data_IF_922556027119
#
_entry.id   IF_922556027119
#
_cell.length_a   1.000
_cell.length_b   1.000
_cell.length_c   1.000
_cell.angle_alpha   90.00
_cell.angle_beta   90.00
_cell.angle_gamma   90.00
#
_symmetry.space_group_name_H-M   'P 1'
#
loop_
_entity.id
_entity.type
_entity.pdbx_description
1 polymer ?
#
# COMPACT_ATOMS: atom_id res chain seq x y z
N UNK A 1 -20.28 -34.55 -19.18
CA UNK A 1 -18.80 -33.47 -20.31
C UNK A 1 -19.31 -32.10 -19.61
N UNK A 2 -18.19 -31.54 -18.70
CA UNK A 2 -18.41 -30.01 -17.77
C UNK A 2 -17.22 -29.35 -19.06
N UNK A 3 -18.29 -28.17 -19.19
CA UNK A 3 -17.65 -27.02 -19.82
C UNK A 3 -16.79 -26.29 -19.21
N UNK A 4 -15.23 -26.27 -19.55
CA UNK A 4 -13.91 -25.41 -19.19
C UNK A 4 -14.09 -24.13 -19.24
N UNK A 5 -14.62 -23.89 -17.97
CA UNK A 5 -14.42 -22.14 -17.84
C UNK A 5 -13.51 -21.72 -17.80
N UNK A 6 -12.88 -20.95 -19.28
CA UNK A 6 -12.15 -20.40 -19.38
C UNK A 6 -12.08 -19.46 -18.47
N UNK A 7 -11.58 -19.04 -17.42
CA UNK A 7 -11.39 -17.92 -16.38
C UNK A 7 -10.29 -17.48 -17.01
N UNK A 8 -10.68 -16.10 -17.48
CA UNK A 8 -10.02 -15.20 -17.94
C UNK A 8 -9.39 -14.42 -16.89
N UNK A 9 -8.15 -14.58 -16.51
CA UNK A 9 -7.45 -13.96 -15.51
C UNK A 9 -7.54 -12.63 -15.57
N UNK A 10 -8.51 -11.77 -14.69
CA UNK A 10 -8.40 -10.29 -15.03
C UNK A 10 -7.68 -9.40 -15.01
N UNK A 11 -6.94 -9.41 -15.94
CA UNK A 11 -6.04 -8.14 -15.76
C UNK A 11 -6.07 -7.05 -14.76
N UNK A 12 -5.51 -7.46 -13.36
CA UNK A 12 -5.93 -5.89 -12.42
C UNK A 12 -5.33 -5.02 -12.55
N UNK A 13 -6.14 -3.87 -12.40
CA UNK A 13 -5.81 -2.62 -12.56
C UNK A 13 -6.21 -2.27 -11.56
N UNK A 14 -4.51 -1.56 -11.41
CA UNK A 14 -4.35 -0.71 -10.12
C UNK A 14 -5.45 0.01 -9.92
N UNK A 15 -5.94 0.44 -8.55
CA UNK A 15 -7.60 0.69 -8.38
C UNK A 15 -6.70 2.29 -8.41
N UNK A 16 -7.50 2.70 -9.53
CA UNK A 16 -7.41 4.51 -10.33
C UNK A 16 -7.81 5.49 -9.45
N UNK A 17 -7.11 6.62 -8.94
CA UNK A 17 -6.98 7.27 -8.32
C UNK A 17 -6.34 6.97 -6.63
N UNK A 18 -6.31 8.27 -6.09
CA UNK A 18 -5.69 8.47 -4.72
C UNK A 18 -6.61 7.89 -3.66
N UNK A 19 -5.66 7.42 -2.79
CA UNK A 19 -6.33 6.61 -1.19
C UNK A 19 -5.30 6.94 0.14
N UNK A 20 -6.21 7.29 0.88
CA UNK A 20 -5.86 7.89 1.74
C UNK A 20 -6.20 6.62 3.04
N UNK A 21 -4.86 6.37 3.89
CA UNK A 21 -4.91 5.35 4.93
C UNK A 21 -4.61 6.23 6.49
N UNK A 22 -5.57 6.46 6.62
CA UNK A 22 -5.65 7.07 8.21
C UNK A 22 -5.18 6.47 9.38
N UNK A 23 -4.52 6.97 10.23
CA UNK A 23 -4.60 6.56 11.87
C UNK A 23 -5.08 5.95 12.42
N UNK A 24 -5.86 5.06 11.85
CA UNK A 24 -7.14 4.31 12.83
C UNK A 24 -6.41 2.83 12.86
N UNK A 25 -7.05 1.90 13.51
CA UNK A 25 -7.03 0.44 14.45
C UNK A 25 -6.28 -0.27 13.23
N UNK A 26 -4.73 0.14 13.46
CA UNK A 26 -4.03 -1.02 12.31
C UNK A 26 -2.88 -0.22 12.25
N UNK A 27 -2.72 1.03 11.76
CA UNK A 27 -1.60 2.17 11.59
C UNK A 27 -0.17 1.50 12.36
N UNK A 28 -0.17 1.56 13.27
CA UNK A 28 0.90 0.91 14.33
C UNK A 28 0.98 -0.18 13.94
N UNK A 29 0.32 -1.61 14.33
CA UNK A 29 0.76 -2.77 14.17
C UNK A 29 0.97 -2.84 12.57
N UNK A 30 0.98 -2.49 11.10
CA UNK A 30 1.27 -2.07 9.98
C UNK A 30 2.87 -1.26 9.91
N UNK A 31 3.34 -1.03 10.96
CA UNK A 31 4.58 0.21 10.62
C UNK A 31 4.42 1.06 9.96
N UNK A 32 2.70 1.60 9.53
CA UNK A 32 2.11 3.16 9.24
C UNK A 32 1.53 4.42 10.43
N UNK A 33 2.07 4.53 11.49
CA UNK A 33 1.87 5.20 12.47
C UNK A 33 1.60 6.72 12.28
N UNK A 34 1.48 6.88 10.70
CA UNK A 34 1.40 8.19 10.15
C UNK A 34 0.29 8.59 9.15
N UNK A 35 -0.24 7.20 8.54
CA UNK A 35 -0.88 7.03 7.90
C UNK A 35 -0.38 7.20 6.65
N UNK A 36 -1.24 7.01 5.25
CA UNK A 36 -0.60 7.23 4.10
C UNK A 36 -1.37 7.53 2.93
N UNK A 37 -1.39 8.45 1.89
CA UNK A 37 -1.87 8.60 1.33
C UNK A 37 -1.12 7.74 -0.37
N UNK A 38 -1.68 6.70 -1.15
CA UNK A 38 -1.76 6.12 -2.30
C UNK A 38 -1.98 7.26 -3.24
N UNK A 39 -1.12 8.34 -4.08
CA UNK A 39 -0.74 8.62 -4.95
C UNK A 39 -1.03 7.69 -6.33
N UNK A 40 -1.90 8.43 -7.55
CA UNK A 40 -1.71 8.03 -8.35
C UNK A 40 -0.68 8.54 -9.51
N UNK A 41 -0.03 9.06 -8.86
CA UNK A 41 1.21 9.80 -9.74
C UNK A 41 2.22 8.68 -10.04
N UNK A 42 2.54 8.27 -11.42
CA UNK A 42 4.31 7.85 -11.08
C UNK A 42 5.39 8.14 -10.20
N UNK A 43 5.78 6.61 -10.12
CA UNK A 43 7.45 7.46 -9.05
C UNK A 43 8.04 8.62 -10.09
N UNK A 44 8.73 9.22 -9.63
CA UNK A 44 9.21 10.15 -10.22
C UNK A 44 10.74 9.31 -10.38
N UNK A 45 12.08 10.34 -11.21
CA UNK A 45 13.09 9.58 -11.14
C UNK A 45 14.09 9.89 -10.03
N UNK A 46 15.08 9.07 -9.53
CA UNK A 46 16.03 8.66 -8.26
C UNK A 46 15.34 7.29 -7.53
N UNK A 47 14.89 6.72 -8.18
CA UNK A 47 14.65 5.65 -7.37
C UNK A 47 14.97 3.72 -8.15
N UNK A 48 16.45 4.17 -8.53
CA UNK A 48 17.00 3.22 -9.48
C UNK A 48 16.72 1.09 -8.78
N UNK A 49 16.44 0.86 -7.64
CA UNK A 49 16.23 -0.32 -7.43
C UNK A 49 14.42 -0.31 -7.85
N UNK A 50 13.64 0.38 -8.18
CA UNK A 50 12.05 0.85 -8.63
C UNK A 50 11.75 0.12 -10.03
N UNK A 51 12.70 0.78 -11.25
CA UNK A 51 13.16 1.07 -12.59
C UNK A 51 12.87 -0.45 -13.16
N UNK A 52 13.03 -1.50 -12.17
CA UNK A 52 12.65 -2.79 -13.10
C UNK A 52 10.94 -3.33 -12.51
N UNK A 53 10.30 -2.27 -12.59
CA UNK A 53 8.60 -2.52 -12.22
C UNK A 53 7.95 -1.62 -13.18
N UNK A 54 6.97 -1.88 -14.09
CA UNK A 54 6.44 -1.27 -14.62
C UNK A 54 4.94 -0.35 -14.20
N UNK A 55 4.22 -0.28 -13.42
CA UNK A 55 3.23 -0.16 -12.63
C UNK A 55 3.99 0.45 -11.00
N UNK A 56 4.26 1.48 -11.05
CA UNK A 56 5.25 1.92 -9.67
C UNK A 56 4.80 3.60 -9.07
N UNK A 57 3.59 4.03 -8.23
CA UNK A 57 3.60 5.05 -7.97
C UNK A 57 3.58 5.64 -6.63
N UNK A 58 3.53 7.02 -6.53
CA UNK A 58 4.33 7.79 -5.56
C UNK A 58 3.22 7.51 -4.17
N UNK A 59 3.96 6.79 -2.97
CA UNK A 59 3.07 7.12 -1.68
C UNK A 59 3.56 7.95 -0.89
N UNK A 60 2.65 8.57 0.02
CA UNK A 60 2.83 9.96 0.80
C UNK A 60 2.81 9.86 2.42
N UNK A 61 3.41 10.52 3.23
CA UNK A 61 2.54 10.07 4.97
C UNK A 61 1.65 10.94 5.16
N UNK A 62 0.88 10.75 5.92
CA UNK A 62 -0.11 11.67 6.62
C UNK A 62 0.87 13.07 7.64
N UNK A 63 1.73 12.75 8.26
CA UNK A 63 2.83 13.78 8.70
C UNK A 63 3.61 14.25 7.83
N UNK A 64 3.15 14.11 6.83
CA UNK A 64 4.12 15.27 5.71
C UNK A 64 3.24 16.34 5.26
N UNK A 65 1.87 16.24 5.73
CA UNK A 65 0.60 17.41 5.24
C UNK A 65 0.90 18.05 6.26
N UNK A 66 1.45 18.44 7.80
CA UNK A 66 1.46 19.16 8.70
C UNK A 66 3.07 19.29 9.11
N UNK A 67 3.83 18.91 8.39
CA UNK A 67 5.52 19.10 8.57
C UNK A 67 5.97 18.91 7.30
N UNK A 68 6.36 20.06 6.68
CA UNK A 68 7.18 20.07 5.42
C UNK A 68 8.44 19.78 5.91
N UNK A 69 8.41 17.85 5.44
CA UNK A 69 9.35 17.43 5.54
C UNK A 69 9.56 16.63 4.07
N UNK A 70 10.89 16.62 3.07
CA UNK A 70 10.49 16.40 1.96
C UNK A 70 11.26 15.21 1.79
N UNK A 71 10.40 14.13 2.40
CA UNK A 71 10.39 12.40 2.05
C UNK A 71 9.35 11.94 1.95
N UNK A 72 8.60 11.61 0.99
CA UNK A 72 7.30 10.21 0.46
C UNK A 72 7.48 9.04 1.32
N UNK A 73 6.70 8.53 1.79
CA UNK A 73 6.17 7.07 1.44
C UNK A 73 7.07 6.70 0.13
N UNK A 74 7.79 5.39 0.29
CA UNK A 74 8.50 5.03 -0.83
C UNK A 74 7.75 4.75 -2.54
N UNK A 75 7.13 3.98 -2.42
CA UNK A 75 6.46 4.01 -3.06
C UNK A 75 4.81 3.28 -3.01
N UNK A 76 4.39 2.76 -4.01
CA UNK A 76 3.30 1.30 -3.99
C UNK A 76 2.99 1.18 -5.38
N UNK A 77 2.54 0.02 -5.24
CA UNK A 77 1.99 -1.03 -6.43
C UNK A 77 1.30 -1.89 -6.17
N UNK A 78 0.51 -2.46 -7.51
CA UNK A 78 -0.25 -3.20 -7.30
C UNK A 78 1.07 -4.76 -7.52
N UNK A 79 -0.01 -5.81 -6.55
CA UNK A 79 0.78 -7.26 -7.08
C UNK A 79 -0.07 -7.96 -6.85
N UNK A 80 -0.07 -9.59 -7.28
CA UNK A 80 -0.77 -10.48 -7.97
C UNK A 80 -1.83 -10.93 -6.96
N UNK A 81 -2.83 -11.41 -6.34
CA UNK A 81 -3.66 -11.14 -5.75
C UNK A 81 -4.74 -10.33 -5.02
N UNK A 82 -5.05 -9.37 -5.63
CA UNK A 82 -6.17 -7.86 -5.10
C UNK A 82 -5.40 -7.38 -3.72
N UNK A 83 -4.34 -7.22 -4.66
CA UNK A 83 -2.61 -6.97 -3.66
C UNK A 83 -2.14 -5.76 -3.73
N UNK A 84 -1.81 -4.68 -2.77
CA UNK A 84 -0.66 -3.50 -3.13
C UNK A 84 0.35 -3.35 -1.97
N UNK A 85 1.94 -3.50 -2.08
CA UNK A 85 2.82 -3.50 -1.86
C UNK A 85 3.29 -1.87 -1.77
N UNK A 86 2.99 -1.73 -0.11
CA UNK A 86 3.30 -0.06 -0.05
C UNK A 86 5.05 0.01 0.70
N UNK A 87 5.85 0.59 0.14
CA UNK A 87 7.24 -0.24 0.45
C UNK A 87 8.21 1.39 0.52
N UNK A 88 9.25 1.00 1.17
CA UNK A 88 10.42 1.75 1.02
C UNK A 88 11.60 1.79 0.15
N UNK A 89 12.97 2.23 -0.15
CA UNK A 89 13.82 1.69 -1.24
C UNK A 89 14.98 0.90 -0.58
N UNK A 90 14.71 1.78 0.84
CA UNK A 90 15.80 0.60 2.00
C UNK A 90 15.33 -0.20 2.07
N UNK A 91 14.63 -0.90 2.17
CA UNK A 91 13.44 -2.03 2.98
C UNK A 91 12.47 -1.83 3.48
N UNK A 92 12.09 -2.64 4.09
CA UNK A 92 10.55 -2.75 4.84
C UNK A 92 9.61 -2.19 3.91
N UNK A 93 8.05 -2.70 4.80
CA UNK A 93 6.46 -1.98 3.34
C UNK A 93 5.85 -2.67 4.15
N UNK A 94 3.92 -2.59 3.83
CA UNK A 94 3.37 -3.33 3.85
C UNK A 94 2.62 -3.57 2.75
N UNK A 95 2.33 -5.00 2.96
CA UNK A 95 1.38 -5.80 2.04
C UNK A 95 -0.23 -5.50 2.44
N UNK A 96 -0.59 -5.10 1.36
CA UNK A 96 -2.26 -5.03 1.64
C UNK A 96 -3.11 -6.28 0.64
N UNK A 97 -4.28 -7.04 1.15
CA UNK A 97 -5.04 -7.45 0.38
C UNK A 97 -6.82 -6.47 0.19
N UNK A 98 -6.77 -5.93 -0.68
CA UNK A 98 -7.89 -4.59 -0.42
C UNK A 98 -8.99 -4.84 -1.71
N UNK A 99 -10.22 -4.79 -1.53
CA UNK A 99 -10.96 -4.62 -2.65
C UNK A 99 -11.73 -3.33 -2.63
N UNK A 100 -12.41 -2.69 -3.66
CA UNK A 100 -13.21 -1.38 -3.82
C UNK A 100 -14.48 -2.08 -2.86
N UNK A 101 -14.86 -0.76 -1.86
CA UNK A 101 -15.99 -0.31 -0.86
C UNK A 101 -16.12 0.80 -1.00
N UNK A 102 -17.56 0.70 -0.45
CA UNK A 102 -18.31 2.25 -0.46
C UNK A 102 -17.47 3.41 -0.55
N UNK A 103 -16.55 3.82 -0.96
CA UNK A 103 -16.08 5.33 -1.26
C UNK A 103 -14.63 5.17 -0.43
N UNK A 104 -14.52 4.13 -1.07
CA UNK A 104 -12.63 3.61 -0.91
C UNK A 104 -12.47 2.18 -1.53
N UNK A 105 -11.75 1.67 -0.17
CA UNK A 105 -10.85 0.08 -0.68
C UNK A 105 -10.51 -0.14 1.06
N UNK A 106 -11.22 -1.37 0.87
CA UNK A 106 -11.07 -2.04 2.65
C UNK A 106 -10.39 -3.46 1.99
N UNK A 107 -10.03 -4.22 3.12
CA UNK A 107 -9.41 -5.19 3.52
C UNK A 107 -8.79 -5.37 4.16
N UNK A 108 -7.27 -6.34 4.39
CA UNK A 108 -6.16 -6.27 5.09
C UNK A 108 -5.31 -6.16 4.83
N UNK A 109 -4.42 -5.81 5.94
CA UNK A 109 -2.63 -5.39 5.77
C UNK A 109 -1.90 -6.30 6.41
N UNK A 110 -0.74 -6.28 6.27
CA UNK A 110 0.52 -6.93 6.71
C UNK A 110 1.76 -6.62 6.30
N UNK A 111 2.11 -5.94 7.72
CA UNK A 111 3.74 -5.05 8.13
C UNK A 111 5.17 -6.35 7.60
N UNK A 112 5.40 -6.31 6.78
CA UNK A 112 6.78 -6.64 6.43
C UNK A 112 8.02 -6.17 6.93
N UNK A 113 8.85 -6.67 7.46
CA UNK A 113 10.32 -6.12 7.75
C UNK A 113 10.93 -6.51 9.25
N UNK A 114 12.06 -6.89 9.15
CA UNK A 114 12.91 -7.22 10.45
C UNK A 114 12.43 -6.89 11.36
N UNK A 115 12.07 -5.55 11.87
CA UNK A 115 11.99 -4.64 13.31
C UNK A 115 10.89 -5.07 13.86
N UNK A 116 11.11 -5.90 14.67
CA UNK A 116 10.62 -6.32 16.22
C UNK A 116 10.52 -5.35 16.83
N UNK A 117 9.33 -5.32 17.48
CA UNK A 117 8.56 -4.29 18.69
C UNK A 117 9.67 -5.16 19.61
N UNK A 118 9.89 -4.37 21.07
CA UNK A 118 10.45 -5.19 21.82
C UNK A 118 9.13 -6.10 22.50
N UNK A 119 9.52 -6.84 23.22
CA UNK A 119 8.06 -7.93 23.42
C UNK A 119 7.48 -8.45 22.14
N UNK A 120 7.23 -8.12 20.96
CA UNK A 120 6.86 -9.11 19.70
C UNK A 120 7.29 -10.05 19.35
N UNK A 121 6.00 -11.25 19.47
CA UNK A 121 6.54 -12.52 19.29
C UNK A 121 7.54 -12.76 17.91
N UNK A 122 8.44 -13.05 17.48
CA UNK A 122 9.20 -13.44 16.28
C UNK A 122 7.96 -14.40 15.22
N UNK A 123 7.96 -13.80 14.48
CA UNK A 123 7.19 -13.94 13.12
C UNK A 123 6.04 -13.32 12.29
N UNK A 124 5.63 -13.71 11.07
CA UNK A 124 4.76 -12.90 10.44
C UNK A 124 3.49 -12.40 11.54
N UNK A 125 3.78 -11.06 11.44
CA UNK A 125 2.76 -10.37 11.86
C UNK A 125 1.36 -10.79 11.23
N UNK A 126 0.11 -10.71 12.25
CA UNK A 126 -1.20 -10.80 11.52
C UNK A 126 -1.58 -9.76 10.82
N UNK A 127 -2.66 -10.37 9.84
CA UNK A 127 -2.92 -9.48 9.00
C UNK A 127 -4.25 -8.31 9.83
N UNK A 128 -4.15 -7.22 9.93
CA UNK A 128 -4.74 -6.10 10.29
C UNK A 128 -5.73 -5.79 9.53
N UNK A 129 -7.23 -5.00 9.93
CA UNK A 129 -8.41 -5.04 9.06
C UNK A 129 -7.73 -3.31 8.29
N UNK A 130 -8.06 -2.98 7.20
CA UNK A 130 -7.24 -2.02 6.96
C UNK A 130 -8.18 -1.38 5.75
N UNK A 131 -8.78 0.24 6.57
CA UNK A 131 -9.94 1.19 4.89
C UNK A 131 -9.06 2.18 4.91
N UNK A 132 -9.12 2.52 3.32
CA UNK A 132 -9.16 3.58 3.16
C UNK A 132 -9.90 4.50 2.28
N UNK A 133 -10.16 5.77 2.16
CA UNK A 133 -10.74 6.64 1.68
C UNK A 133 -10.43 7.03 0.97
N UNK A 134 -11.15 6.89 -0.42
CA UNK A 134 -10.75 7.90 -1.86
C UNK A 134 -10.81 9.32 -1.64
N UNK A 135 -9.57 9.91 -1.98
CA UNK A 135 -9.00 11.40 -1.70
C UNK A 135 -8.77 12.09 -3.12
N UNK A 136 -8.69 13.53 -2.97
CA UNK A 136 -7.87 14.33 -4.31
C UNK A 136 -6.99 13.84 -4.61
N UNK A 137 -6.46 13.52 -5.52
CA UNK A 137 -4.88 13.67 -5.92
C UNK A 137 -4.27 14.68 -5.55
N UNK A 138 -3.38 14.74 -4.65
CA UNK A 138 -2.65 15.66 -4.22
C UNK A 138 -2.02 16.43 -5.31
N UNK A 139 -1.37 17.90 -6.40
CA UNK A 139 -1.01 18.08 -7.17
C UNK A 139 0.15 18.99 -7.13
#
# INVERSE_FOLDING_TARGET
>A
AEGAETGTLAAQASPAGCYRFEDTTGGDALGLPWGVILEDEPLGEGWPLMDRFDDVHRARTLASETRRTDHPFGYWRPIPGDSIEIGYPGGGGVTLRVAPADGGLAGSGRGGGDAMRPGETPGPRPAQPVEAERTPCPG
#
